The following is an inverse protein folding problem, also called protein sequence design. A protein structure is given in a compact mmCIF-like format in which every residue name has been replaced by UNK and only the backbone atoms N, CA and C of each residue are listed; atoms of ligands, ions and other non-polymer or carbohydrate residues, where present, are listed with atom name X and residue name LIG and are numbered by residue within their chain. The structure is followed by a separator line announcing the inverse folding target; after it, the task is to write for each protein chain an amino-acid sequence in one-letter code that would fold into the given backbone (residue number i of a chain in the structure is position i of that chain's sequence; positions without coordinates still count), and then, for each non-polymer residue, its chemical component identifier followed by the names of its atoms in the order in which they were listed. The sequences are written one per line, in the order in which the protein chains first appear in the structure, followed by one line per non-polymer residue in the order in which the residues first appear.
data_IF_281465644398
#
_entry.id   IF_281465644398
#
_cell.length_a   1.000
_cell.length_b   1.000
_cell.length_c   1.000
_cell.angle_alpha   90.00
_cell.angle_beta   90.00
_cell.angle_gamma   90.00
#
_symmetry.space_group_name_H-M   'P 1'
#
loop_
_entity.id
_entity.type
_entity.pdbx_description
1 polymer ?
#
# COMPACT_ATOMS: atom_id res chain seq x y z
N UNK A 1 50.38 -69.42 8.26
CA UNK A 1 50.84 -67.97 8.25
C UNK A 1 49.91 -66.83 8.02
N UNK A 2 48.79 -66.48 8.53
CA UNK A 2 47.44 -65.75 7.94
C UNK A 2 47.54 -64.07 8.70
N UNK A 3 48.24 -62.98 8.08
CA UNK A 3 48.52 -61.96 8.41
C UNK A 3 48.00 -60.60 7.33
N UNK A 4 48.05 -60.83 6.13
CA UNK A 4 47.93 -59.88 5.21
C UNK A 4 46.66 -59.52 4.23
N UNK A 5 45.85 -60.38 4.46
CA UNK A 5 44.43 -60.11 4.03
C UNK A 5 43.41 -59.10 4.80
N UNK A 6 43.88 -59.15 6.13
CA UNK A 6 43.45 -58.06 7.05
C UNK A 6 42.98 -56.63 6.90
N UNK A 7 43.69 -55.91 5.81
CA UNK A 7 44.86 -55.19 5.98
C UNK A 7 43.72 -54.08 4.58
N UNK A 8 42.54 -54.91 3.80
CA UNK A 8 41.91 -54.54 3.07
C UNK A 8 40.20 -54.47 3.17
N UNK A 9 40.12 -54.82 4.67
CA UNK A 9 38.54 -54.61 4.29
C UNK A 9 38.60 -53.50 5.84
N UNK A 10 39.07 -53.19 6.11
CA UNK A 10 39.00 -51.81 7.32
C UNK A 10 38.89 -50.78 6.53
N UNK A 11 39.03 -50.26 4.83
CA UNK A 11 39.22 -49.24 5.07
C UNK A 11 37.96 -48.74 3.38
N UNK A 12 37.25 -49.37 3.59
CA UNK A 12 35.75 -49.49 2.84
C UNK A 12 34.61 -49.30 3.63
N UNK A 13 34.64 -49.36 4.65
CA UNK A 13 33.55 -48.97 5.59
C UNK A 13 33.69 -47.79 6.18
N UNK A 14 35.15 -47.12 6.58
CA UNK A 14 34.51 -45.83 7.02
C UNK A 14 34.23 -44.39 6.06
N UNK A 15 34.33 -44.93 4.51
CA UNK A 15 33.82 -43.79 3.82
C UNK A 15 32.02 -44.01 3.37
N UNK A 16 31.58 -45.14 4.06
CA UNK A 16 30.03 -44.95 3.95
C UNK A 16 29.39 -44.26 5.53
N UNK A 17 29.81 -43.82 6.38
CA UNK A 17 29.42 -43.40 7.21
C UNK A 17 29.78 -41.76 7.19
N UNK A 18 30.62 -41.59 6.34
CA UNK A 18 30.89 -39.40 6.21
C UNK A 18 30.00 -39.18 5.17
N UNK A 19 29.14 -39.95 4.73
CA UNK A 19 28.36 -39.60 3.34
C UNK A 19 26.84 -39.42 4.11
N UNK A 20 26.33 -39.69 4.93
CA UNK A 20 25.42 -39.57 5.69
C UNK A 20 25.08 -38.48 6.99
N UNK A 21 26.43 -37.62 6.91
CA UNK A 21 26.65 -36.22 7.37
C UNK A 21 25.84 -35.63 6.61
N UNK A 22 25.50 -35.25 5.38
CA UNK A 22 25.38 -34.59 4.34
C UNK A 22 23.76 -34.17 4.57
N UNK A 23 22.89 -34.05 6.24
CA UNK A 23 22.08 -33.33 6.08
C UNK A 23 21.87 -32.26 4.25
N UNK A 24 20.67 -32.54 3.58
CA UNK A 24 20.08 -31.68 2.61
C UNK A 24 19.95 -30.69 3.70
N UNK A 25 20.83 -29.36 3.07
CA UNK A 25 21.19 -28.02 3.30
C UNK A 25 19.98 -28.04 1.96
N UNK A 26 18.29 -28.01 2.82
CA UNK A 26 17.58 -27.72 1.76
C UNK A 26 18.00 -26.50 1.71
N UNK A 27 17.73 -26.15 0.42
CA UNK A 27 18.11 -24.73 0.02
C UNK A 27 16.69 -24.14 0.39
N UNK A 28 17.06 -22.95 1.32
CA UNK A 28 16.04 -22.29 1.83
C UNK A 28 15.32 -21.49 0.42
N UNK A 29 14.05 -22.28 -0.04
CA UNK A 29 13.57 -21.15 -1.27
C UNK A 29 13.57 -20.05 -0.56
N UNK A 30 14.15 -18.86 -1.44
CA UNK A 30 14.35 -17.59 -0.98
C UNK A 30 12.41 -17.04 -0.81
N UNK A 31 12.38 -17.03 0.04
CA UNK A 31 11.07 -15.76 0.21
C UNK A 31 10.45 -15.20 -0.82
N UNK A 32 9.75 -15.38 -1.41
CA UNK A 32 9.15 -14.61 -2.52
C UNK A 32 8.79 -12.95 -2.59
N UNK A 33 9.11 -12.16 -3.10
CA UNK A 33 9.14 -10.76 -3.45
C UNK A 33 8.46 -10.31 -4.28
N UNK A 34 7.88 -8.65 -4.34
CA UNK A 34 7.06 -8.58 -4.97
C UNK A 34 8.13 -8.49 -6.52
N UNK A 35 7.66 -7.89 -7.43
CA UNK A 35 8.17 -7.71 -8.72
C UNK A 35 8.44 -5.79 -9.08
N UNK A 36 9.75 -5.83 -8.75
CA UNK A 36 9.73 -4.34 -9.33
C UNK A 36 9.44 -3.55 -10.11
N UNK A 37 8.94 -2.30 -10.10
CA UNK A 37 8.00 -1.51 -11.52
C UNK A 37 8.92 -1.34 -12.47
N UNK A 38 9.14 -1.50 -13.35
CA UNK A 38 9.63 -1.08 -14.77
C UNK A 38 10.18 0.38 -14.73
N UNK A 39 11.82 0.48 -15.06
CA UNK A 39 12.16 2.34 -14.84
C UNK A 39 11.19 2.86 -15.85
N UNK A 40 10.48 2.87 -16.92
CA UNK A 40 9.60 3.54 -17.77
C UNK A 40 8.43 4.09 -16.38
N UNK A 41 8.03 3.01 -15.98
CA UNK A 41 6.84 3.45 -14.70
C UNK A 41 6.87 3.79 -13.39
N UNK A 42 8.53 4.01 -13.00
CA UNK A 42 9.23 5.32 -11.95
C UNK A 42 9.08 6.81 -13.31
N UNK A 43 9.62 6.75 -14.39
CA UNK A 43 9.62 8.05 -14.57
C UNK A 43 8.45 8.85 -14.98
N UNK A 44 7.39 8.01 -15.59
CA UNK A 44 6.08 8.57 -15.55
C UNK A 44 5.55 8.59 -14.49
N UNK A 45 5.20 8.15 -13.51
CA UNK A 45 5.46 8.59 -12.01
C UNK A 45 5.58 10.02 -11.41
N UNK A 46 7.01 9.78 -11.75
CA UNK A 46 7.94 11.22 -11.63
C UNK A 46 7.19 12.52 -12.37
N UNK A 47 6.95 12.07 -13.16
CA UNK A 47 6.29 13.18 -14.25
C UNK A 47 5.22 13.89 -13.80
N UNK A 48 4.04 12.66 -13.64
CA UNK A 48 2.83 12.74 -13.11
C UNK A 48 2.65 13.61 -11.82
N UNK A 49 4.14 13.47 -11.26
CA UNK A 49 4.35 13.98 -9.72
C UNK A 49 5.04 15.53 -9.49
N UNK A 50 5.65 16.05 -10.66
CA UNK A 50 6.24 16.86 -11.52
C UNK A 50 5.31 18.14 -12.23
N UNK A 51 4.18 17.41 -12.92
CA UNK A 51 3.27 18.46 -13.55
C UNK A 51 2.50 19.62 -12.84
N UNK A 52 2.79 20.95 -13.94
CA UNK A 52 2.36 21.95 -13.09
C UNK A 52 1.06 22.13 -12.76
N UNK A 53 0.31 21.48 -12.70
CA UNK A 53 -1.11 21.12 -11.78
C UNK A 53 -0.71 20.46 -10.38
N UNK A 54 -0.03 19.82 -10.59
CA UNK A 54 0.36 18.62 -9.10
C UNK A 54 1.25 20.02 -8.47
N UNK A 55 2.12 20.74 -9.13
CA UNK A 55 2.58 21.77 -8.17
C UNK A 55 1.82 22.91 -7.70
N UNK A 56 0.99 23.08 -8.14
CA UNK A 56 0.03 24.15 -8.13
C UNK A 56 -0.62 23.67 -6.96
N UNK A 57 -1.15 22.71 -6.47
CA UNK A 57 -1.74 21.42 -5.80
C UNK A 57 -1.14 21.63 -4.40
N UNK A 58 0.28 21.27 -4.80
CA UNK A 58 1.43 21.01 -3.52
C UNK A 58 1.31 22.43 -2.71
N UNK A 59 1.43 23.15 -3.35
CA UNK A 59 1.79 24.66 -2.78
C UNK A 59 -0.03 25.54 -2.07
N UNK A 60 -1.14 24.70 -2.62
CA UNK A 60 -2.59 24.81 -1.84
C UNK A 60 -2.34 24.11 -0.74
N UNK A 61 -1.51 23.03 -1.04
CA UNK A 61 -1.49 21.65 0.61
C UNK A 61 -0.86 22.32 1.47
N UNK A 62 0.63 23.06 0.96
CA UNK A 62 1.66 23.78 2.25
C UNK A 62 0.63 25.06 2.66
N UNK A 63 0.04 25.45 1.79
CA UNK A 63 -0.62 26.90 2.38
C UNK A 63 -1.61 26.48 3.12
N UNK A 64 -2.73 25.61 3.37
CA UNK A 64 -3.46 24.43 4.25
C UNK A 64 -2.84 24.64 5.78
N UNK A 65 -1.58 23.88 5.42
CA UNK A 65 -1.15 22.94 6.60
C UNK A 65 -0.76 24.62 7.55
N UNK A 66 -0.82 24.43 8.62
CA UNK A 66 0.01 25.37 9.65
C UNK A 66 1.45 25.25 9.79
N UNK A 67 1.99 26.41 9.63
CA UNK A 67 3.62 26.44 9.87
C UNK A 67 4.09 26.27 10.98
N UNK A 68 5.36 26.08 10.94
CA UNK A 68 6.06 25.52 12.67
C UNK A 68 5.49 26.16 13.54
N UNK A 69 5.19 27.53 13.46
CA UNK A 69 5.22 28.34 14.07
C UNK A 69 3.31 28.63 14.51
N UNK A 70 2.85 27.79 13.41
CA UNK A 70 1.24 27.70 14.18
C UNK A 70 0.54 28.39 13.18
N UNK A 71 1.57 29.59 12.10
CA UNK A 71 0.82 30.60 11.42
C UNK A 71 0.77 30.15 9.74
N UNK A 72 -0.58 30.25 9.11
CA UNK A 72 -0.91 29.72 8.02
C UNK A 72 -0.24 30.65 6.92
N UNK A 73 0.65 29.97 5.94
CA UNK A 73 0.89 30.82 5.04
C UNK A 73 -0.03 31.16 4.00
N UNK A 74 0.09 32.41 3.44
CA UNK A 74 -1.18 32.79 2.83
C UNK A 74 -1.04 32.36 1.53
N UNK A 75 -1.88 32.28 0.23
CA UNK A 75 -1.91 31.80 -0.64
C UNK A 75 -0.72 32.26 -1.82
N UNK A 76 -0.50 33.83 -1.41
CA UNK A 76 0.75 34.26 -2.47
C UNK A 76 1.82 34.41 -2.23
N UNK A 77 2.69 33.10 -1.80
CA UNK A 77 3.69 32.92 -1.77
C UNK A 77 4.90 33.18 -3.15
N UNK A 78 5.53 34.40 -3.18
CA UNK A 78 6.52 34.47 -4.40
C UNK A 78 7.17 33.11 -5.39
N UNK A 79 7.20 32.99 -6.29
CA UNK A 79 8.18 32.22 -6.76
C UNK A 79 9.35 31.18 -6.06
N UNK A 80 9.88 31.93 -5.47
CA UNK A 80 11.20 32.13 -4.87
C UNK A 80 10.35 30.77 -3.39
N UNK A 81 8.80 30.99 -2.88
CA UNK A 81 8.46 29.91 -2.13
C UNK A 81 7.58 29.12 -2.23
N UNK A 82 7.81 28.77 -3.83
CA UNK A 82 6.60 27.62 -4.23
C UNK A 82 7.48 25.72 -3.89
N UNK A 83 6.80 25.04 -3.78
CA UNK A 83 6.94 23.74 -3.22
C UNK A 83 7.82 22.95 -4.44
N UNK A 84 9.00 22.28 -4.10
CA UNK A 84 9.69 21.55 -5.37
C UNK A 84 9.67 19.91 -4.76
N UNK A 85 9.94 19.58 -6.00
CA UNK A 85 9.75 17.57 -5.96
C UNK A 85 11.61 17.74 -5.83
N UNK A 86 11.37 16.65 -5.21
CA UNK A 86 13.03 16.41 -4.91
C UNK A 86 13.54 15.11 -4.33
N UNK A 87 14.76 14.51 -5.16
CA UNK A 87 14.83 13.15 -5.04
C UNK A 87 13.94 12.16 -6.27
N UNK A 88 14.34 11.03 -5.93
CA UNK A 88 13.58 9.88 -6.95
C UNK A 88 12.42 9.42 -6.45
N UNK A 89 11.54 9.22 -8.01
CA UNK A 89 10.23 8.67 -7.07
C UNK A 89 10.94 7.14 -6.49
N UNK A 90 9.69 6.79 -5.92
CA UNK A 90 9.90 5.26 -5.24
C UNK A 90 9.15 4.36 -5.02
N UNK A 91 9.10 3.10 -5.50
CA UNK A 91 7.90 2.26 -5.12
C UNK A 91 7.52 2.14 -3.81
N UNK A 92 6.57 1.90 -3.15
CA UNK A 92 5.87 1.79 -2.23
C UNK A 92 5.09 0.20 -2.04
N UNK A 93 5.34 -0.60 -1.05
CA UNK A 93 4.68 -1.53 -0.81
C UNK A 93 4.04 -1.83 0.13
N UNK A 94 2.62 -2.50 -0.03
CA UNK A 94 2.14 -2.47 1.39
C UNK A 94 1.57 -3.90 2.14
N UNK A 95 1.83 -4.39 3.28
CA UNK A 95 1.38 -6.06 3.51
C UNK A 95 0.03 -6.53 2.44
N UNK A 96 1.13 -7.89 2.04
CA UNK A 96 -0.39 -8.24 1.23
C UNK A 96 -1.27 -9.18 1.58
N UNK A 97 -2.85 -9.04 1.26
CA UNK A 97 -3.66 -9.37 1.59
C UNK A 97 -3.26 -11.26 1.67
N UNK A 98 -2.76 -11.59 0.02
CA UNK A 98 -2.43 -12.68 0.04
C UNK A 98 -1.73 -13.78 0.71
N UNK A 99 -0.86 -12.77 1.10
CA UNK A 99 0.43 -13.09 2.35
C UNK A 99 -0.20 -13.74 3.50
N UNK A 100 -1.30 -12.73 4.24
CA UNK A 100 -1.94 -12.55 5.00
C UNK A 100 -2.71 -13.68 4.97
N UNK A 101 -3.59 -14.50 4.07
CA UNK A 101 -4.36 -15.64 3.86
C UNK A 101 -3.52 -16.49 3.65
N UNK A 102 -2.30 -16.52 3.57
CA UNK A 102 -1.58 -17.82 3.60
C UNK A 102 -1.37 -18.02 2.60
N UNK A 103 -1.69 -17.79 1.26
CA UNK A 103 -1.57 -18.43 -0.27
C UNK A 103 -0.11 -18.61 -0.68
N UNK A 104 0.19 -19.78 -0.60
CA UNK A 104 1.18 -20.17 -1.05
C UNK A 104 2.14 -19.26 -2.69
N UNK A 105 3.34 -19.12 -2.26
CA UNK A 105 4.35 -18.13 -2.78
C UNK A 105 3.63 -16.50 -2.89
N UNK A 106 2.94 -15.73 -2.51
CA UNK A 106 2.60 -15.18 -2.28
C UNK A 106 3.49 -14.38 -1.48
N UNK A 107 4.18 -12.95 -2.22
CA UNK A 107 4.84 -12.03 -1.77
C UNK A 107 4.58 -11.25 -0.15
N UNK A 108 5.17 -10.88 0.68
CA UNK A 108 5.23 -10.13 1.78
C UNK A 108 4.27 -9.11 1.90
N UNK A 109 4.49 -8.01 0.24
CA UNK A 109 3.95 -7.09 0.27
C UNK A 109 3.96 -6.87 -1.32
N UNK A 110 2.74 -6.00 -1.84
CA UNK A 110 2.16 -6.03 -2.77
C UNK A 110 2.29 -4.36 -3.24
N UNK A 111 2.75 -4.02 -4.79
CA UNK A 111 2.68 -2.55 -4.89
C UNK A 111 1.29 -1.74 -4.51
N UNK A 112 1.99 -0.87 -4.08
CA UNK A 112 0.07 -0.28 -3.83
C UNK A 112 0.29 1.14 -4.97
N UNK A 113 1.24 1.99 -4.69
CA UNK A 113 1.46 3.04 -5.11
C UNK A 113 3.35 3.71 -5.63
N UNK A 114 3.23 4.48 -6.03
CA UNK A 114 4.83 5.42 -6.61
C UNK A 114 4.34 6.96 -5.39
N UNK A 115 5.71 6.91 -5.09
CA UNK A 115 5.67 7.99 -3.78
C UNK A 115 7.07 8.81 -4.60
N UNK A 116 7.09 10.18 -3.97
CA UNK A 116 7.48 11.13 -4.81
C UNK A 116 8.00 12.65 -3.64
N UNK A 117 8.92 12.61 -3.10
CA UNK A 117 9.13 13.70 -2.19
C UNK A 117 8.93 15.25 -2.53
N UNK A 118 7.70 15.86 -2.22
CA UNK A 118 7.94 17.34 -2.18
C UNK A 118 8.62 17.92 -1.16
N UNK A 119 9.19 19.24 -0.98
CA UNK A 119 9.39 20.21 0.27
C UNK A 119 8.87 21.60 -0.24
N UNK A 120 7.92 22.33 0.87
CA UNK A 120 7.72 23.71 1.15
C UNK A 120 9.32 24.25 1.15
N UNK A 121 9.01 25.81 1.03
CA UNK A 121 10.47 27.06 1.51
C UNK A 121 10.71 26.50 2.67
N UNK A 122 10.18 26.23 3.79
CA UNK A 122 10.14 26.62 5.17
C UNK A 122 11.04 24.72 6.07
N UNK A 123 11.38 24.44 4.76
CA UNK A 123 11.35 22.63 4.91
C UNK A 123 10.52 21.86 5.26
N UNK A 124 8.66 21.99 5.60
CA UNK A 124 8.31 20.83 5.40
C UNK A 124 7.93 20.15 4.28
N UNK A 125 7.60 18.93 4.66
CA UNK A 125 7.82 17.56 3.42
C UNK A 125 6.58 17.41 3.09
N UNK A 126 5.88 16.68 2.07
CA UNK A 126 5.11 16.41 1.92
C UNK A 126 5.07 15.25 0.71
N UNK A 127 4.69 13.75 0.47
CA UNK A 127 4.92 12.38 -0.18
C UNK A 127 3.62 12.67 -1.02
N UNK A 128 4.10 13.18 -2.28
CA UNK A 128 3.02 13.04 -3.95
C UNK A 128 3.04 11.40 -3.88
N UNK A 129 1.63 10.60 -4.24
CA UNK A 129 1.38 9.45 -3.94
C UNK A 129 0.74 9.06 -5.45
N UNK A 130 1.34 8.72 -6.86
CA UNK A 130 0.73 8.20 -7.59
C UNK A 130 0.55 6.78 -8.30
N UNK A 131 -0.70 6.38 -8.49
CA UNK A 131 -1.10 5.15 -9.17
C UNK A 131 -1.60 5.18 -10.47
N UNK A 132 -1.77 3.34 -10.86
CA UNK A 132 -1.58 3.83 -12.65
C UNK A 132 -3.49 3.69 -12.66
N UNK A 133 -3.54 4.41 -13.57
CA UNK A 133 -5.33 4.60 -13.48
C UNK A 133 -5.35 4.46 -15.12
N UNK A 134 -5.46 3.27 -16.04
CA UNK A 134 -5.87 2.64 -17.36
C UNK A 134 -4.28 2.07 -17.48
N UNK A 135 -3.82 3.38 -18.90
CA UNK A 135 -2.98 3.43 -19.39
C UNK A 135 -1.87 4.52 -18.59
N UNK A 136 -2.13 5.18 -17.77
CA UNK A 136 -1.51 6.72 -17.01
C UNK A 136 -1.25 6.12 -16.09
N UNK A 137 -0.22 7.00 -15.20
CA UNK A 137 -0.34 7.48 -13.78
C UNK A 137 -0.68 8.50 -13.70
N UNK A 138 -1.35 8.74 -12.35
CA UNK A 138 -2.15 10.04 -11.67
C UNK A 138 -1.44 9.96 -10.43
N UNK A 139 -1.49 11.28 -10.11
CA UNK A 139 -1.56 11.58 -8.53
C UNK A 139 -3.11 11.24 -8.10
N UNK A 140 -2.77 10.72 -6.69
CA UNK A 140 -3.88 9.77 -5.74
C UNK A 140 -3.94 10.60 -4.87
N UNK A 141 -3.00 10.65 -4.20
CA UNK A 141 -2.76 11.29 -3.03
C UNK A 141 -1.70 12.73 -2.80
N UNK A 142 -2.19 13.45 -1.89
CA UNK A 142 -0.34 13.91 -1.26
C UNK A 142 -0.64 14.15 0.57
N UNK A 143 0.46 13.57 0.72
CA UNK A 143 0.75 13.08 2.06
C UNK A 143 1.47 14.07 2.90
N UNK A 144 1.03 14.36 4.13
CA UNK A 144 2.19 15.12 5.06
C UNK A 144 3.23 14.35 5.46
N UNK A 145 4.51 15.23 5.26
CA UNK A 145 5.98 14.16 5.81
C UNK A 145 6.53 13.52 4.37
N UNK A 146 7.27 12.52 4.75
CA UNK A 146 8.35 11.87 3.52
C UNK A 146 8.47 10.52 3.66
N UNK A 147 8.01 9.70 4.78
CA UNK A 147 7.66 8.23 5.25
C UNK A 147 8.50 7.00 4.35
N UNK A 148 7.49 7.67 2.96
CA UNK A 148 7.97 6.36 1.45
C UNK A 148 9.13 6.46 1.33
N UNK A 149 9.58 7.72 1.02
CA UNK A 149 11.18 8.25 0.75
C UNK A 149 12.03 7.87 1.69
N UNK A 150 11.81 8.01 3.24
CA UNK A 150 12.73 7.96 3.97
C UNK A 150 13.09 6.68 3.93
N UNK A 151 12.27 5.80 4.11
CA UNK A 151 12.19 4.72 4.40
C UNK A 151 12.72 3.70 3.51
N UNK A 152 12.07 3.91 2.17
CA UNK A 152 13.28 3.24 0.82
C UNK A 152 14.39 3.56 1.36
N UNK A 153 14.96 4.64 1.26
CA UNK A 153 15.94 5.25 1.51
C UNK A 153 16.78 4.16 2.50
N UNK A 154 16.61 4.54 4.12
CA UNK A 154 16.92 3.54 5.21
C UNK A 154 16.94 2.05 4.63
N UNK A 155 16.14 1.17 3.64
CA UNK A 155 16.26 0.01 3.23
C UNK A 155 17.36 -0.12 2.66
N UNK A 156 17.52 0.85 1.62
CA UNK A 156 18.59 1.13 1.12
C UNK A 156 19.73 0.94 1.25
N UNK A 157 19.80 1.71 2.35
CA UNK A 157 21.30 2.32 3.14
C UNK A 157 21.19 1.11 3.90
N UNK A 158 20.50 -0.14 4.78
CA UNK A 158 20.73 -1.24 5.38
C UNK A 158 21.14 -2.71 4.42
N UNK A 159 21.87 -2.26 2.88
CA UNK A 159 21.98 -3.26 1.86
C UNK A 159 20.77 -3.78 1.47
N UNK A 160 19.94 -3.28 1.43
CA UNK A 160 18.51 -3.11 0.54
C UNK A 160 17.91 -4.06 1.03
N UNK A 161 16.97 -4.37 -0.25
CA UNK A 161 15.90 -5.35 0.23
C UNK A 161 13.91 -4.72 0.00
N UNK A 162 13.18 -5.77 -0.15
CA UNK A 162 12.11 -4.95 -0.12
C UNK A 162 10.97 -4.08 0.61
N UNK A 163 11.42 -2.94 0.96
CA UNK A 163 10.66 -2.18 2.33
C UNK A 163 9.31 -2.16 1.89
N UNK A 164 8.64 -2.09 3.06
CA UNK A 164 7.06 -2.15 2.87
C UNK A 164 6.11 -1.61 4.19
N UNK A 165 5.32 -1.45 4.14
CA UNK A 165 4.39 -0.90 5.09
C UNK A 165 3.27 -1.67 5.76
N UNK A 166 3.02 -2.02 6.80
CA UNK A 166 2.16 -2.39 8.05
C UNK A 166 1.00 -1.63 8.25
N UNK A 167 -0.17 -0.98 7.18
CA UNK A 167 -1.06 0.22 7.51
C UNK A 167 -1.99 -0.41 8.81
N UNK A 168 -2.23 -1.28 9.24
CA UNK A 168 -2.47 -1.74 10.70
C UNK A 168 -2.21 -0.97 11.79
N UNK A 169 -0.91 -1.05 12.17
CA UNK A 169 -0.11 -0.19 13.34
C UNK A 169 0.54 0.56 12.77
N UNK A 170 0.90 0.67 11.68
CA UNK A 170 2.01 1.89 11.01
C UNK A 170 3.37 1.55 11.21
N UNK A 171 3.62 0.61 10.28
CA UNK A 171 4.97 -0.07 10.67
C UNK A 171 5.26 -0.23 9.33
N UNK A 172 6.91 0.13 9.69
CA UNK A 172 8.24 -0.25 8.42
C UNK A 172 8.91 -1.27 8.77
N UNK A 173 9.16 -2.08 7.41
CA UNK A 173 9.54 -2.86 7.47
C UNK A 173 10.96 -3.17 6.53
N UNK A 174 11.90 -4.29 6.25
CA UNK A 174 12.36 -4.14 5.22
C UNK A 174 12.32 -6.19 4.85
N UNK A 175 12.10 -6.78 3.62
CA UNK A 175 12.59 -7.64 3.88
C UNK A 175 14.01 -8.33 3.24
N UNK A 176 14.83 -8.70 3.73
CA UNK A 176 16.08 -9.39 3.11
C UNK A 176 15.97 -10.96 3.10
N UNK A 177 15.74 -11.64 2.32
CA UNK A 177 15.72 -12.78 1.59
C UNK A 177 14.67 -13.64 2.60
N UNK A 178 14.75 -14.30 3.67
CA UNK A 178 14.00 -14.96 4.74
C UNK A 178 13.57 -14.45 5.70
N UNK A 179 14.38 -12.74 6.15
CA UNK A 179 13.81 -12.08 7.19
C UNK A 179 13.20 -11.26 6.73
N UNK A 180 12.79 -10.11 8.08
CA UNK A 180 12.09 -8.85 8.14
C UNK A 180 12.62 -8.40 9.27
N UNK A 181 12.91 -7.16 8.70
CA UNK A 181 13.36 -6.54 9.51
C UNK A 181 12.85 -4.87 10.01
N UNK A 182 12.95 -4.37 10.96
CA UNK A 182 12.50 -3.54 11.36
C UNK A 182 12.87 -2.10 11.44
N UNK A 183 12.07 -0.92 10.30
CA UNK A 183 12.72 0.07 10.16
C UNK A 183 12.65 1.12 11.35
N UNK A 184 11.58 1.41 12.22
CA UNK A 184 10.68 2.32 13.03
C UNK A 184 10.28 1.41 14.37
N UNK A 185 9.96 2.40 15.31
CA UNK A 185 9.30 2.02 16.47
C UNK A 185 8.21 1.02 16.68
N UNK A 186 7.47 1.18 15.66
CA UNK A 186 5.86 0.65 15.56
C UNK A 186 6.53 -1.02 15.01
N UNK A 187 7.54 -1.28 13.84
CA UNK A 187 8.06 -2.52 13.76
C UNK A 187 8.84 -3.22 14.61
N UNK A 188 9.40 -2.42 15.17
CA UNK A 188 10.24 -2.84 16.32
C UNK A 188 9.67 -3.29 17.49
N UNK A 189 8.26 -2.88 17.55
CA UNK A 189 6.91 -3.08 18.38
C UNK A 189 6.70 -4.48 18.21
N UNK A 190 6.42 -5.01 17.09
CA UNK A 190 5.76 -5.84 16.45
C UNK A 190 6.45 -7.00 16.17
N UNK A 191 8.15 -7.33 16.06
CA UNK A 191 9.02 -8.48 15.63
C UNK A 191 10.30 -8.08 16.36
N UNK A 192 10.17 -7.58 17.33
CA UNK A 192 11.18 -6.95 17.75
C UNK A 192 12.85 -6.42 17.31
N UNK A 193 13.49 -6.05 18.39
CA UNK A 193 14.81 -5.55 17.53
C UNK A 193 15.55 -5.94 16.56
N UNK A 194 15.44 -7.15 16.55
CA UNK A 194 16.25 -7.71 15.59
C UNK A 194 15.96 -8.77 14.63
N UNK A 195 14.29 -8.05 14.29
CA UNK A 195 13.43 -8.60 13.08
C UNK A 195 13.16 -9.99 13.53
N UNK A 196 12.30 -11.05 12.66
CA UNK A 196 11.87 -12.02 12.22
C UNK A 196 12.34 -13.20 11.44
N UNK A 197 11.78 -14.22 10.97
CA UNK A 197 11.18 -14.49 9.92
C UNK A 197 10.20 -14.37 9.19
N UNK A 198 10.26 -14.69 7.92
CA UNK A 198 9.31 -14.62 6.94
C UNK A 198 7.82 -15.02 7.40
N UNK A 199 8.46 -16.67 7.78
CA UNK A 199 7.40 -17.61 8.20
C UNK A 199 6.69 -17.09 9.67
N UNK A 200 7.31 -16.87 10.52
CA UNK A 200 7.02 -16.02 12.06
C UNK A 200 6.32 -14.66 11.59
N UNK A 201 6.72 -13.85 10.72
CA UNK A 201 5.77 -12.43 10.57
C UNK A 201 4.37 -13.27 9.57
N UNK A 202 4.65 -14.21 9.00
CA UNK A 202 3.20 -14.76 7.78
C UNK A 202 2.17 -14.75 9.34
N UNK A 203 2.60 -15.80 10.58
CA UNK A 203 1.80 -16.26 11.05
C UNK A 203 1.09 -15.64 12.16
N UNK A 204 2.00 -14.52 12.37
CA UNK A 204 1.85 -12.83 13.03
C UNK A 204 0.72 -11.90 12.30
N UNK A 205 0.67 -11.79 11.32
CA UNK A 205 -0.35 -11.10 10.74
C UNK A 205 -1.05 -12.46 9.81
N UNK A 206 -0.86 -13.40 9.93
CA UNK A 206 -2.54 -14.19 9.53
C UNK A 206 -3.22 -14.02 10.88
N UNK A 207 -2.66 -14.17 12.42
CA UNK A 207 -3.55 -14.52 13.33
C UNK A 207 -3.93 -12.91 13.79
N UNK A 208 -3.46 -11.74 13.23
CA UNK A 208 -3.85 -10.57 13.43
C UNK A 208 -5.29 -9.80 12.43
N UNK A 209 -4.96 -10.56 11.05
CA UNK A 209 -6.25 -9.94 10.27
C UNK A 209 -6.48 -10.57 9.66
N UNK A 210 -6.08 -12.19 9.31
CA UNK A 210 -6.85 -13.11 8.13
C UNK A 210 -8.16 -13.07 8.39
N UNK A 211 -8.83 -12.97 9.53
CA UNK A 211 -10.30 -13.18 9.85
C UNK A 211 -11.26 -11.86 9.43
N UNK A 212 -10.34 -10.82 9.37
CA UNK A 212 -10.65 -9.35 8.63
C UNK A 212 -10.83 -8.85 7.06
N UNK A 213 -10.15 -9.99 6.38
CA UNK A 213 -10.13 -9.69 5.01
C UNK A 213 -11.32 -9.82 4.49
N UNK A 214 -11.09 -8.99 3.00
CA UNK A 214 -12.21 -9.51 2.05
C UNK A 214 -12.95 -10.83 1.86
N UNK A 215 -13.84 -10.96 2.07
CA UNK A 215 -14.38 -12.52 2.22
C UNK A 215 -14.57 -13.23 3.13
N UNK A 216 -14.01 -12.47 4.54
CA UNK A 216 -14.17 -13.59 5.91
C UNK A 216 -15.36 -13.73 6.03
N UNK A 217 -15.15 -14.32 7.15
CA UNK A 217 -16.65 -14.18 8.33
C UNK A 217 -17.45 -12.81 8.82
N UNK A 218 -15.87 -11.76 9.19
CA UNK A 218 -16.26 -10.60 9.56
C UNK A 218 -16.81 -10.04 8.63
N UNK A 219 -16.29 -9.82 7.26
CA UNK A 219 -16.54 -9.13 5.99
C UNK A 219 -18.17 -9.36 5.98
N UNK A 220 -18.59 -10.91 5.87
CA UNK A 220 -19.64 -11.43 5.43
C UNK A 220 -20.49 -10.49 6.13
N UNK A 221 -20.14 -10.21 7.66
CA UNK A 221 -21.41 -9.63 8.18
C UNK A 221 -21.37 -8.20 8.21
N UNK A 222 -20.61 -7.74 7.87
CA UNK A 222 -20.75 -6.09 7.57
C UNK A 222 -19.87 -5.54 8.59
N UNK A 223 -19.26 -5.94 9.15
CA UNK A 223 -18.45 -5.07 10.20
C UNK A 223 -17.44 -4.59 10.06
N UNK A 224 -16.90 -4.39 8.93
CA UNK A 224 -15.85 -3.37 8.16
C UNK A 224 -16.40 -2.18 8.05
N UNK A 225 -15.68 -1.06 8.52
CA UNK A 225 -16.06 0.04 9.33
C UNK A 225 -17.03 0.59 10.12
N UNK A 226 -17.24 -0.35 11.21
CA UNK A 226 -17.95 0.11 12.82
C UNK A 226 -19.19 0.07 12.36
N UNK A 227 -20.16 0.02 11.44
CA UNK A 227 -21.12 -0.14 11.22
C UNK A 227 -22.02 -1.27 11.10
N UNK A 228 -21.39 -3.06 11.91
CA UNK A 228 -22.07 -4.12 11.98
C UNK A 228 -23.15 -3.46 13.10
N UNK A 229 -24.03 -4.38 12.82
CA UNK A 229 -25.50 -4.36 13.96
C UNK A 229 -25.11 -4.55 15.25
N UNK A 230 -24.50 -3.65 15.85
CA UNK A 230 -24.18 -3.41 17.48
C UNK A 230 -22.75 -2.24 17.39
N UNK A 231 -23.02 -1.02 16.67
CA UNK A 231 -21.47 -0.41 16.82
C UNK A 231 -22.19 0.56 16.84
N UNK A 232 -21.48 1.61 18.24
CA UNK A 232 -22.10 2.79 18.43
C UNK A 232 -20.63 3.58 17.80
N UNK A 233 -20.63 5.12 17.57
CA UNK A 233 -19.84 5.57 16.85
C UNK A 233 -18.45 5.95 17.55
N UNK A 234 -17.12 5.85 16.82
CA UNK A 234 -15.88 5.66 17.83
C UNK A 234 -15.59 7.07 17.66
N UNK A 235 -15.07 8.00 18.50
CA UNK A 235 -15.34 9.31 18.67
C UNK A 235 -14.05 9.65 18.00
N UNK A 236 -13.47 11.44 17.92
CA UNK A 236 -12.99 12.17 16.94
C UNK A 236 -11.96 11.85 16.25
N UNK A 237 -11.92 12.00 14.84
CA UNK A 237 -11.06 11.79 13.57
C UNK A 237 -9.73 12.55 14.07
N UNK A 238 -8.42 11.48 14.26
CA UNK A 238 -7.34 12.28 14.04
C UNK A 238 -6.73 12.65 12.95
N UNK A 239 -7.28 13.07 11.99
CA UNK A 239 -6.73 13.72 10.97
C UNK A 239 -5.90 12.66 10.13
N UNK A 240 -5.62 11.48 9.69
CA UNK A 240 -5.19 10.48 8.85
C UNK A 240 -5.91 10.00 8.10
N UNK A 241 -5.84 10.16 7.20
CA UNK A 241 -6.80 9.43 5.93
C UNK A 241 -6.64 8.03 6.20
N UNK A 242 -8.33 7.32 6.05
CA UNK A 242 -8.50 5.91 5.93
C UNK A 242 -7.59 5.62 4.94
N UNK A 243 -7.02 4.39 4.52
CA UNK A 243 -6.15 3.73 3.67
C UNK A 243 -7.77 2.70 3.51
N UNK A 244 -8.23 3.02 2.26
CA UNK A 244 -8.84 1.37 2.01
C UNK A 244 -8.22 0.82 1.15
N UNK A 245 -8.40 -0.66 1.85
CA UNK A 245 -7.73 -1.75 0.48
C UNK A 245 -8.55 -1.82 -0.51
N UNK A 246 -7.90 -1.61 -1.45
CA UNK A 246 -8.52 -1.55 -2.38
C UNK A 246 -9.59 -2.49 -3.13
N UNK A 247 -10.73 -1.94 -3.11
CA UNK A 247 -11.85 -3.08 -3.48
C UNK A 247 -11.49 -3.20 -4.91
N UNK A 248 -11.83 -4.25 -5.94
CA UNK A 248 -11.40 -4.28 -7.34
C UNK A 248 -12.52 -3.11 -8.39
N UNK A 249 -11.54 -2.72 -9.15
CA UNK A 249 -12.30 -1.55 -9.93
C UNK A 249 -13.70 -2.11 -10.89
N UNK A 250 -14.99 -1.54 -10.46
CA UNK A 250 -15.95 -1.85 -11.02
C UNK A 250 -15.75 -0.45 -11.99
N UNK A 251 -16.15 -0.33 -13.45
CA UNK A 251 -16.30 0.75 -14.63
C UNK A 251 -17.16 1.57 -13.94
N UNK A 252 -17.19 2.81 -13.76
CA UNK A 252 -18.20 3.72 -13.77
C UNK A 252 -17.84 4.62 -14.93
N UNK A 253 -18.84 4.91 -16.17
CA UNK A 253 -18.70 5.57 -17.12
C UNK A 253 -18.31 6.72 -16.94
N UNK A 254 -17.73 7.18 -18.48
CA UNK A 254 -17.25 8.49 -18.68
C UNK A 254 -18.91 9.58 -19.08
N UNK A 255 -18.69 10.66 -18.08
CA UNK A 255 -19.56 11.67 -19.01
C UNK A 255 -18.78 13.00 -19.23
N UNK A 256 -18.22 12.99 -20.83
CA UNK A 256 -18.25 14.10 -21.29
C UNK A 256 -19.24 15.56 -21.02
N UNK A 257 -18.34 16.48 -20.66
CA UNK A 257 -19.08 17.85 -21.20
C UNK A 257 -18.15 18.91 -21.08
N UNK A 258 -17.59 19.29 -22.10
CA UNK A 258 -17.61 20.59 -22.30
C UNK A 258 -17.01 22.07 -21.62
N UNK A 259 -16.16 22.98 -22.40
CA UNK A 259 -15.55 24.13 -21.82
C UNK A 259 -16.46 24.83 -21.63
N UNK A 260 -15.79 26.03 -20.70
CA UNK A 260 -16.37 27.16 -20.34
C UNK A 260 -16.88 27.57 -18.87
N UNK A 261 -16.15 28.99 -18.40
CA UNK A 261 -16.08 29.76 -17.47
C UNK A 261 -16.56 29.49 -15.88
N UNK A 262 -15.69 29.82 -15.28
CA UNK A 262 -15.74 30.57 -14.01
C UNK A 262 -16.76 30.44 -13.21
N UNK A 263 -16.84 29.41 -11.99
CA UNK A 263 -17.31 30.08 -11.01
C UNK A 263 -16.80 30.33 -9.76
N UNK A 264 -17.73 31.62 -8.75
CA UNK A 264 -16.95 32.22 -7.59
C UNK A 264 -17.12 31.40 -6.10
N UNK A 265 -16.49 31.47 -4.85
CA UNK A 265 -16.37 30.53 -4.23
C UNK A 265 -17.92 31.24 -3.71
N UNK A 266 -18.37 30.27 -3.13
CA UNK A 266 -19.22 30.27 -1.44
C UNK A 266 -19.40 29.09 -0.56
N UNK A 267 -19.05 29.66 0.76
CA UNK A 267 -19.23 28.81 2.21
C UNK A 267 -20.35 28.63 2.80
N UNK A 268 -20.72 27.84 2.99
CA UNK A 268 -21.92 28.01 4.24
C UNK A 268 -22.58 26.89 3.88
N UNK A 269 -22.86 25.60 4.87
CA UNK A 269 -24.05 25.47 5.92
C UNK A 269 -25.27 24.82 5.84
N UNK A 270 -25.74 23.56 5.74
CA UNK A 270 -26.34 22.89 6.87
C UNK A 270 -27.97 22.65 6.75
N UNK A 271 -28.19 21.24 6.94
CA UNK A 271 -29.72 20.93 7.39
C UNK A 271 -30.96 20.36 6.33
N UNK A 272 -31.21 18.88 7.04
CA UNK A 272 -32.47 18.47 6.39
C UNK A 272 -32.50 17.86 4.91
N UNK A 273 -33.22 16.93 4.49
CA UNK A 273 -33.79 15.45 5.64
C UNK A 273 -34.84 14.82 4.70
N UNK A 274 -34.90 13.65 4.83
CA UNK A 274 -35.70 12.75 4.64
C UNK A 274 -36.36 12.23 3.51
N UNK A 275 -36.11 10.63 3.18
CA UNK A 275 -37.14 10.02 2.26
C UNK A 275 -37.48 9.93 1.12
N UNK A 276 -37.57 8.79 0.42
CA UNK A 276 -38.12 7.96 -0.12
C UNK A 276 -37.41 6.57 -0.79
N UNK A 277 -37.84 5.34 -0.61
CA UNK A 277 -37.63 4.09 -0.93
C UNK A 277 -38.75 3.32 -2.06
N UNK A 278 -38.32 3.19 -2.87
CA UNK A 278 -39.58 2.06 -3.45
C UNK A 278 -39.38 2.08 -4.94
N UNK A 279 -39.35 1.01 -5.88
CA UNK A 279 -38.99 -0.66 -5.71
C UNK A 279 -38.56 -1.30 -7.13
N UNK A 280 -38.15 -2.30 -6.53
CA UNK A 280 -37.92 -3.49 -7.68
C UNK A 280 -39.30 -3.66 -8.88
N UNK A 281 -38.95 -3.98 -9.66
CA UNK A 281 -39.66 -4.80 -10.72
C UNK A 281 -39.43 -5.26 -12.32
N UNK A 282 -39.13 -6.07 -12.53
CA UNK A 282 -39.11 -7.33 -13.69
C UNK A 282 -39.37 -6.51 -14.61
N UNK A 283 -38.61 -7.60 -15.99
CA UNK A 283 -38.70 -7.34 -17.56
C UNK A 283 -40.14 -7.90 -17.73
N UNK A 284 -40.62 -7.54 -19.08
CA UNK A 284 -41.57 -8.15 -19.95
C UNK A 284 -42.08 -7.66 -21.09
N UNK A 285 -41.85 -7.79 -22.31
CA UNK A 285 -42.70 -7.76 -23.44
C UNK A 285 -43.39 -6.34 -24.07
N UNK A 286 -43.08 -5.90 -24.55
CA UNK A 286 -43.79 -4.56 -25.41
C UNK A 286 -43.89 -5.40 -27.09
N UNK A 287 -44.24 -6.63 -27.29
CA UNK A 287 -44.71 -6.76 -28.91
C UNK A 287 -46.27 -6.40 -28.82
N UNK A 288 -46.79 -5.86 -29.99
CA UNK A 288 -47.76 -6.04 -30.83
C UNK A 288 -48.64 -5.38 -30.22
N UNK A 289 -49.57 -4.36 -30.57
CA UNK A 289 -51.05 -4.14 -30.75
C UNK A 289 -51.53 -2.59 -30.04
N UNK A 290 -51.77 -1.57 -30.41
CA UNK A 290 -52.87 -0.52 -30.87
C UNK A 290 -52.47 -0.38 -32.05
N UNK A 291 -53.04 -0.33 -33.33
CA UNK A 291 -54.90 0.33 -33.58
C UNK A 291 -55.41 -0.32 -34.67
N UNK A 292 -57.00 -0.64 -34.32
CA UNK A 292 -58.00 -0.03 -34.08
C UNK A 292 -59.49 -0.81 -34.52
N UNK A 293 -60.16 -0.73 -33.71
CA UNK A 293 -61.69 -0.25 -34.21
C UNK A 293 -62.31 0.62 -33.79
N UNK A 294 -62.80 1.51 -33.97
CA UNK A 294 -64.00 2.49 -34.16
C UNK A 294 -63.93 3.89 -34.60
#
# INVERSE_FOLDING_TARGET
MPKRIVARAAATGTLAAALLGLAPHAALAAAPVPLAPPPAGLAAAHDAATAPATLDTLARFFAAAPGKDGARAGLTAPARTAPRVEGATVPVYVLSPDFVRGRADAPVARLEFMATRAVAADGRTASVWTARRGASWKVVNIASGDDETRYAAAGAGQGGGTVFHEPQIDAWYVQRGDRIEPLDAAARKAVGAHGTTVAAYRKRVAAAYGDKLPGSAYDKRGEAGGFGPGGAPAGPDTGRAPHPLAADEAPVAAAETAAGDTFPVTAASTVAGAAAVLALGLSAAAAARRRRPR
#
